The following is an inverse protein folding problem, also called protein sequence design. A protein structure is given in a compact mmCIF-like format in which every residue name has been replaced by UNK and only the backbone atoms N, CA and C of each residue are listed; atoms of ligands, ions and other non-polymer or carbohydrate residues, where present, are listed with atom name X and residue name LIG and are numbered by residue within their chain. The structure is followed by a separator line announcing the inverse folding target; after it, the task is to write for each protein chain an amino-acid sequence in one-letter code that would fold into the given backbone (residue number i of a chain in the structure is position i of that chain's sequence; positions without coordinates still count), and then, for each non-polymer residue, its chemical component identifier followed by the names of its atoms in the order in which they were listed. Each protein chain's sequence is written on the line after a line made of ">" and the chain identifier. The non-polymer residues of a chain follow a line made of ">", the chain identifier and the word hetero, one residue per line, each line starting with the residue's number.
data_IF_173087672830
#
_entry.id   IF_173087672830
#
_cell.length_a   1.000
_cell.length_b   1.000
_cell.length_c   1.000
_cell.angle_alpha   90.00
_cell.angle_beta   90.00
_cell.angle_gamma   90.00
#
_symmetry.space_group_name_H-M   'P 1'
#
loop_
_entity.id
_entity.type
_entity.pdbx_description
1 polymer ?
#
# COMPACT_ATOMS: atom_id res chain seq x y z
N UNK A 1 4.61 -1.86 -2.44
CA UNK A 1 5.44 -2.51 -1.63
C UNK A 1 5.02 -2.06 0.14
N UNK A 2 5.54 -3.69 0.35
CA UNK A 2 4.60 -3.95 1.96
C UNK A 2 6.20 -4.96 2.47
N UNK A 3 6.09 -4.31 4.26
CA UNK A 3 6.57 -4.81 5.25
C UNK A 3 6.09 -5.69 5.80
N UNK A 4 5.94 -6.84 6.51
CA UNK A 4 4.89 -7.96 6.85
C UNK A 4 5.63 -8.40 8.25
N UNK A 5 4.84 -8.38 9.42
CA UNK A 5 5.66 -8.77 10.72
C UNK A 5 5.11 -10.11 11.07
N UNK A 6 5.67 -11.06 10.89
CA UNK A 6 5.76 -12.69 10.94
C UNK A 6 4.82 -13.30 12.20
N UNK A 7 5.27 -12.22 12.94
CA UNK A 7 4.41 -12.58 14.55
C UNK A 7 2.85 -12.06 14.39
N UNK A 8 2.65 -11.54 13.71
CA UNK A 8 0.68 -11.13 13.64
C UNK A 8 0.47 -11.50 12.41
N UNK A 9 -1.17 -11.80 12.43
CA UNK A 9 -2.10 -12.54 12.05
C UNK A 9 -1.77 -11.87 10.75
N UNK A 10 -1.55 -12.75 9.58
CA UNK A 10 -1.51 -12.37 7.91
C UNK A 10 -2.68 -12.03 7.70
N UNK A 11 -3.31 -11.01 7.21
CA UNK A 11 -4.81 -11.09 6.94
C UNK A 11 -5.37 -11.70 5.69
N UNK A 12 -4.16 -11.90 4.91
CA UNK A 12 -4.71 -12.89 3.90
C UNK A 12 -4.06 -14.31 3.90
N UNK A 13 -4.59 -15.12 4.07
CA UNK A 13 -3.70 -16.40 4.17
C UNK A 13 -3.25 -17.63 2.66
N UNK A 14 -2.81 -16.82 1.92
CA UNK A 14 -2.72 -17.77 0.63
C UNK A 14 -2.60 -19.76 0.94
N UNK A 15 -1.50 -20.15 2.23
CA UNK A 15 -1.84 -20.97 2.46
C UNK A 15 -2.80 -21.13 4.01
N UNK A 16 -3.99 -22.15 3.51
CA UNK A 16 -4.76 -22.06 4.98
C UNK A 16 -3.61 -22.84 6.23
N UNK A 17 -3.64 -22.67 7.05
CA UNK A 17 -3.02 -22.83 8.39
C UNK A 17 -3.13 -24.74 8.49
N UNK A 18 -2.16 -24.98 9.27
CA UNK A 18 -2.59 -26.24 8.93
C UNK A 18 -3.51 -26.85 10.03
N UNK A 19 -4.18 -27.72 10.08
CA UNK A 19 -5.28 -28.09 10.50
C UNK A 19 -6.53 -27.37 10.69
N UNK A 20 -6.44 -26.38 9.94
CA UNK A 20 -7.20 -25.18 10.64
C UNK A 20 -6.83 -24.40 11.88
N UNK A 21 -5.03 -24.37 12.52
CA UNK A 21 -5.18 -24.12 13.81
C UNK A 21 -4.57 -22.75 13.20
N UNK A 22 -4.67 -21.62 13.19
CA UNK A 22 -3.97 -20.31 13.49
C UNK A 22 -2.38 -20.66 14.27
N UNK A 23 -1.02 -20.49 13.40
CA UNK A 23 -0.01 -20.42 13.77
C UNK A 23 0.52 -18.72 13.89
N UNK A 24 1.13 -18.95 14.88
CA UNK A 24 2.60 -17.53 15.28
C UNK A 24 3.71 -18.13 15.52
N UNK A 25 4.79 -17.59 14.95
CA UNK A 25 4.99 -16.89 13.58
C UNK A 25 4.42 -17.54 12.62
N UNK A 26 3.45 -16.98 11.67
CA UNK A 26 2.73 -17.40 10.43
C UNK A 26 3.93 -17.55 9.27
N UNK A 27 5.10 -18.14 8.86
CA UNK A 27 6.61 -18.23 8.21
C UNK A 27 5.80 -18.48 6.93
N UNK A 28 4.90 -19.30 6.73
CA UNK A 28 4.73 -19.99 5.18
C UNK A 28 4.00 -18.48 4.73
N UNK A 29 2.89 -18.12 5.50
CA UNK A 29 2.49 -16.78 4.63
C UNK A 29 3.39 -15.76 4.44
N UNK A 30 4.11 -15.66 5.60
CA UNK A 30 4.86 -14.28 5.31
C UNK A 30 6.20 -14.49 4.37
N UNK A 31 6.41 -15.84 4.29
CA UNK A 31 7.54 -16.21 3.11
C UNK A 31 7.26 -15.90 1.66
N UNK A 32 5.76 -15.44 1.31
CA UNK A 32 5.11 -15.61 0.22
C UNK A 32 5.59 -13.34 0.10
N UNK A 33 5.07 -13.07 0.91
CA UNK A 33 4.89 -11.64 1.01
C UNK A 33 6.50 -11.29 0.60
N UNK A 34 7.81 -12.00 1.16
CA UNK A 34 9.23 -12.03 1.09
C UNK A 34 10.00 -12.32 -0.42
N UNK A 35 8.99 -13.60 -0.99
CA UNK A 35 9.22 -13.49 -2.46
C UNK A 35 8.68 -12.76 -3.34
N UNK A 36 7.46 -11.92 -2.88
CA UNK A 36 7.31 -10.64 -3.74
C UNK A 36 7.71 -9.29 -3.63
N UNK A 37 8.75 -9.19 -2.36
CA UNK A 37 9.69 -7.92 -2.51
C UNK A 37 10.63 -8.92 -3.11
N UNK A 38 11.45 -9.66 -3.06
CA UNK A 38 12.56 -9.87 -3.27
C UNK A 38 12.77 -10.53 -5.16
N UNK A 39 11.57 -10.86 -5.29
CA UNK A 39 11.32 -11.53 -6.71
C UNK A 39 10.47 -11.25 -7.75
N UNK A 40 9.22 -10.84 -7.02
CA UNK A 40 8.00 -10.43 -7.86
C UNK A 40 7.53 -8.76 -8.10
N UNK A 41 8.51 -7.98 -7.37
CA UNK A 41 9.03 -6.51 -7.48
C UNK A 41 9.94 -6.51 -8.83
N UNK A 42 11.09 -6.91 -8.91
CA UNK A 42 11.64 -6.85 -9.78
C UNK A 42 11.43 -7.50 -10.97
N UNK A 43 10.37 -8.52 -11.56
CA UNK A 43 9.58 -9.22 -12.56
C UNK A 43 9.06 -7.79 -13.43
N UNK A 44 7.71 -7.31 -12.23
CA UNK A 44 7.33 -6.37 -12.67
C UNK A 44 7.62 -4.89 -12.98
N UNK A 45 8.50 -4.87 -12.18
CA UNK A 45 9.14 -3.57 -12.26
C UNK A 45 9.91 -3.40 -13.74
N UNK A 46 10.45 -4.67 -14.35
CA UNK A 46 11.34 -4.61 -15.47
C UNK A 46 10.24 -4.57 -16.69
N UNK A 47 8.94 -5.19 -16.64
CA UNK A 47 8.04 -5.01 -17.31
C UNK A 47 7.41 -4.09 -17.79
N UNK A 48 7.07 -2.91 -16.78
CA UNK A 48 6.67 -2.15 -16.69
C UNK A 48 7.49 -0.88 -17.53
N UNK A 49 8.82 -1.04 -17.00
CA UNK A 49 9.67 0.25 -17.23
C UNK A 49 10.09 -0.20 -18.96
N UNK A 50 10.42 -2.03 -19.09
CA UNK A 50 10.51 -2.27 -20.78
C UNK A 50 9.38 -1.70 -21.41
N UNK A 51 8.39 -1.40 -21.00
CA UNK A 51 7.28 -1.10 -21.81
C UNK A 51 7.15 1.17 -21.58
N UNK A 52 8.04 1.59 -21.38
CA UNK A 52 8.08 3.19 -20.54
C UNK A 52 6.48 3.17 -19.99
N UNK A 53 5.78 2.42 -18.84
CA UNK A 53 4.73 3.37 -18.52
C UNK A 53 5.00 3.36 -16.60
N UNK A 54 4.57 4.53 -17.00
CA UNK A 54 4.48 5.26 -15.57
C UNK A 54 3.89 4.72 -14.75
N UNK A 55 4.77 4.67 -13.53
CA UNK A 55 3.99 3.75 -12.28
C UNK A 55 3.74 4.47 -11.37
N UNK A 56 2.97 4.37 -10.27
CA UNK A 56 3.06 4.73 -8.98
C UNK A 56 3.30 3.71 -7.81
N UNK A 57 3.94 3.95 -6.57
CA UNK A 57 4.48 3.11 -5.90
C UNK A 57 3.78 3.31 -4.74
N UNK A 58 2.77 2.82 -4.18
CA UNK A 58 2.11 2.22 -3.24
C UNK A 58 3.72 1.84 -1.87
N UNK A 59 3.45 2.60 -1.00
CA UNK A 59 5.00 2.18 0.23
C UNK A 59 4.78 2.37 1.52
N UNK A 60 4.88 0.96 2.04
CA UNK A 60 5.18 1.09 3.04
C UNK A 60 6.24 1.53 3.72
N UNK A 61 6.72 2.62 4.80
CA UNK A 61 7.83 4.12 5.10
C UNK A 61 8.89 2.72 5.27
N UNK A 62 8.84 1.70 5.93
CA UNK A 62 9.97 0.42 6.41
C UNK A 62 10.71 0.17 5.36
N UNK A 63 9.73 -0.12 4.09
CA UNK A 63 10.34 -0.79 2.85
C UNK A 63 11.90 0.12 2.25
N UNK A 64 11.89 1.41 3.03
CA UNK A 64 13.41 2.02 2.60
C UNK A 64 14.52 1.12 3.70
N UNK A 65 13.72 0.83 4.72
CA UNK A 65 14.74 -0.13 5.66
C UNK A 65 15.26 -1.29 5.27
N UNK A 66 14.18 -2.05 4.67
CA UNK A 66 14.19 -3.67 4.40
C UNK A 66 14.74 -3.98 3.31
N UNK A 67 14.15 -3.07 2.17
CA UNK A 67 14.52 -3.25 0.46
C UNK A 67 14.76 -1.77 -0.06
N UNK A 68 15.69 -0.93 0.20
CA UNK A 68 16.31 0.30 -0.01
C UNK A 68 16.36 0.33 -2.01
N UNK A 69 16.77 -1.06 -2.24
CA UNK A 69 17.21 -1.06 -3.37
C UNK A 69 16.37 -1.08 -4.63
N UNK A 70 14.60 -1.66 -4.09
CA UNK A 70 13.25 -1.43 -4.60
C UNK A 70 12.72 -0.26 -4.37
N UNK A 71 13.21 1.05 -3.93
CA UNK A 71 12.94 2.29 -4.18
C UNK A 71 13.56 2.90 -4.70
N UNK A 72 14.52 3.01 -4.47
CA UNK A 72 15.49 3.52 -5.73
C UNK A 72 15.82 3.06 -7.21
N UNK A 73 15.26 2.31 -7.40
CA UNK A 73 14.96 1.58 -8.79
C UNK A 73 13.96 2.74 -9.10
N UNK A 74 13.01 2.63 -8.76
CA UNK A 74 11.51 2.97 -8.97
C UNK A 74 11.43 4.23 -9.40
N UNK A 75 12.70 5.26 -8.45
CA UNK A 75 12.76 6.63 -8.42
C UNK A 75 13.82 6.87 -9.70
N UNK A 76 14.64 5.95 -9.88
CA UNK A 76 15.59 6.18 -11.27
C UNK A 76 14.88 5.79 -12.62
N UNK A 77 13.69 5.56 -12.36
CA UNK A 77 12.34 5.62 -13.75
C UNK A 77 11.29 6.29 -13.11
N UNK A 78 11.45 7.87 -12.19
CA UNK A 78 10.90 8.65 -11.97
C UNK A 78 9.04 8.18 -11.67
N UNK A 79 9.14 7.30 -10.79
CA UNK A 79 7.81 6.72 -10.25
C UNK A 79 7.53 7.43 -8.67
N UNK A 80 6.18 7.70 -9.24
CA UNK A 80 6.16 8.79 -8.05
C UNK A 80 5.66 7.89 -6.39
N UNK A 81 6.25 8.46 -5.69
CA UNK A 81 6.01 7.66 -4.25
C UNK A 81 4.16 7.94 -3.35
N UNK A 82 4.07 7.17 -3.36
CA UNK A 82 2.50 7.20 -2.43
C UNK A 82 2.36 6.33 -1.41
N UNK A 83 2.29 7.39 -0.35
CA UNK A 83 2.32 6.63 1.36
C UNK A 83 1.51 5.42 1.33
N UNK A 84 1.78 4.82 1.71
CA UNK A 84 0.87 3.14 1.97
C UNK A 84 1.15 2.41 4.19
N UNK A 85 1.28 3.81 4.98
CA UNK A 85 1.09 3.43 5.68
C UNK A 85 2.64 3.19 6.22
N UNK A 86 2.98 3.61 7.90
CA UNK A 86 4.05 3.25 8.61
C UNK A 86 4.73 1.74 8.21
N UNK A 87 3.98 0.67 8.50
CA UNK A 87 4.26 -0.74 7.85
C UNK A 87 2.48 -1.18 7.34
N UNK A 88 2.63 -2.66 6.95
CA UNK A 88 1.36 -3.13 6.57
C UNK A 88 0.31 -3.88 7.91
N UNK A 89 -0.19 -2.60 8.14
CA UNK A 89 -1.08 -2.94 9.37
C UNK A 89 -2.45 -1.66 8.87
N UNK A 90 -4.11 -2.13 9.05
CA UNK A 90 -4.93 -1.78 8.75
C UNK A 90 -4.96 -0.10 10.05
N UNK A 91 -5.44 0.61 9.16
CA UNK A 91 -5.54 2.14 9.78
C UNK A 91 -6.28 2.35 11.41
N UNK A 92 -7.77 1.32 11.47
CA UNK A 92 -8.30 1.24 12.40
C UNK A 92 -7.72 0.22 13.69
N UNK A 93 -6.39 -0.44 13.52
CA UNK A 93 -5.53 -1.15 14.37
C UNK A 93 -4.59 -0.07 14.42
N UNK A 94 -4.34 0.59 14.02
CA UNK A 94 -3.04 1.95 14.60
C UNK A 94 -3.53 2.89 15.58
N UNK A 95 -2.54 2.76 16.63
CA UNK A 95 -2.89 3.17 17.83
C UNK A 95 -3.19 4.77 17.66
N UNK A 96 -2.08 5.50 17.04
CA UNK A 96 -2.05 6.66 16.84
C UNK A 96 -1.88 7.05 15.36
N UNK A 97 -3.08 7.12 14.46
CA UNK A 97 -2.88 7.77 12.96
C UNK A 97 -1.92 8.86 12.55
N UNK A 98 -2.43 10.33 13.96
CA UNK A 98 -2.06 10.92 13.48
C UNK A 98 -0.43 11.08 13.32
N UNK A 99 0.37 10.28 14.35
CA UNK A 99 1.75 10.19 14.49
C UNK A 99 2.27 9.21 12.97
N UNK A 100 1.18 8.02 12.61
CA UNK A 100 1.89 6.90 12.09
C UNK A 100 2.30 7.59 10.74
N UNK A 101 0.83 8.15 10.36
CA UNK A 101 1.11 9.08 9.06
C UNK A 101 1.94 10.14 8.38
N UNK A 102 2.55 10.71 9.69
CA UNK A 102 3.33 11.77 9.44
C UNK A 102 4.67 11.35 9.62
N UNK A 103 4.59 9.84 10.24
CA UNK A 103 6.38 9.71 10.18
C UNK A 103 6.53 8.49 9.15
N UNK A 104 5.47 8.24 8.50
CA UNK A 104 5.45 7.48 7.35
C UNK A 104 5.88 8.29 6.28
N UNK A 105 4.78 9.31 6.21
CA UNK A 105 5.29 10.46 4.68
C UNK A 105 6.52 10.95 5.07
N UNK A 106 7.14 12.07 6.25
CA UNK A 106 8.21 11.99 6.28
C UNK A 106 9.42 11.15 6.08
N UNK A 107 9.46 10.13 6.77
CA UNK A 107 10.48 8.62 6.34
C UNK A 107 10.48 8.47 4.55
N UNK A 108 9.25 8.34 3.64
CA UNK A 108 9.38 8.09 2.20
C UNK A 108 10.02 9.52 1.63
N UNK A 109 9.35 10.25 1.94
CA UNK A 109 10.28 12.23 1.72
C UNK A 109 11.64 12.19 1.90
N UNK A 110 12.00 11.68 2.94
CA UNK A 110 13.24 11.50 3.96
C UNK A 110 14.56 10.99 2.95
N UNK A 111 13.66 9.95 2.54
CA UNK A 111 14.43 8.56 1.48
C UNK A 111 14.60 9.15 0.04
N UNK A 112 13.36 9.38 -0.44
CA UNK A 112 12.68 9.48 -1.80
C UNK A 112 13.53 10.94 -2.86
N UNK A 113 13.68 11.95 -1.65
CA UNK A 113 13.39 13.48 -2.25
C UNK A 113 12.12 13.55 -3.11
N UNK A 114 11.20 13.50 -2.75
CA UNK A 114 10.08 13.93 -3.54
C UNK A 114 9.05 13.85 -2.66
N UNK A 115 7.82 14.79 -2.53
CA UNK A 115 6.88 14.70 -1.66
C UNK A 115 6.05 13.90 -1.52
N UNK A 116 4.96 13.08 -0.34
CA UNK A 116 4.16 12.20 -1.04
C UNK A 116 2.90 13.15 -0.96
N UNK A 117 2.28 12.66 -2.20
CA UNK A 117 0.68 13.90 -2.39
C UNK A 117 -0.17 12.65 -2.31
N UNK A 118 0.04 11.46 -2.55
CA UNK A 118 -0.81 10.60 -2.72
C UNK A 118 -1.12 9.52 -1.23
N UNK A 119 -2.16 9.13 -0.94
CA UNK A 119 -2.42 7.87 -0.09
C UNK A 119 -3.13 6.98 -0.51
N UNK A 120 -2.63 5.23 -0.07
CA UNK A 120 -3.44 4.01 -0.16
C UNK A 120 -3.21 3.43 1.23
N UNK A 121 -4.41 3.79 1.79
CA UNK A 121 -4.41 3.10 3.32
C UNK A 121 -4.19 1.48 2.83
N UNK A 122 -3.35 0.50 4.19
CA UNK A 122 -2.91 -0.43 3.97
C UNK A 122 -4.40 -1.30 3.79
N UNK A 123 -4.70 -2.22 3.06
CA UNK A 123 -5.90 -3.13 3.01
C UNK A 123 -7.06 -1.50 2.61
N UNK A 124 -6.98 -0.29 2.07
CA UNK A 124 -8.06 0.72 1.90
C UNK A 124 -8.93 0.93 3.36
N UNK A 125 -8.36 0.63 4.29
CA UNK A 125 -8.95 0.64 5.63
C UNK A 125 -9.12 2.42 6.16
N UNK A 126 -10.06 2.60 6.78
CA UNK A 126 -9.89 4.17 7.42
C UNK A 126 -10.29 3.80 8.19
N UNK A 127 -10.22 5.33 9.69
CA UNK A 127 -11.36 5.51 10.39
C UNK A 127 -12.32 6.91 10.02
N UNK A 128 -13.23 7.38 10.81
CA UNK A 128 -13.29 8.53 10.64
C UNK A 128 -12.70 9.73 10.33
N UNK A 129 -11.68 9.57 10.94
CA UNK A 129 -10.60 10.98 10.91
C UNK A 129 -9.23 10.91 10.16
N UNK A 130 -8.82 9.72 9.53
CA UNK A 130 -7.82 9.13 8.39
C UNK A 130 -8.15 9.83 7.25
N UNK A 131 -9.20 10.86 6.70
CA UNK A 131 -9.46 11.23 5.73
C UNK A 131 -8.44 12.76 6.32
N UNK A 132 -9.47 13.69 6.89
CA UNK A 132 -9.20 14.42 7.72
C UNK A 132 -7.32 14.42 8.11
N UNK A 133 -6.58 13.63 8.94
CA UNK A 133 -5.43 13.21 9.19
C UNK A 133 -4.50 13.41 8.28
N UNK A 134 -4.89 12.98 6.37
CA UNK A 134 -3.93 13.03 5.84
C UNK A 134 -4.02 14.49 5.05
N UNK A 135 -5.21 15.18 5.07
CA UNK A 135 -5.42 16.38 4.39
C UNK A 135 -4.26 17.26 5.32
N UNK A 136 -4.36 16.88 6.30
CA UNK A 136 -3.47 18.12 7.07
C UNK A 136 -2.09 17.94 7.11
N UNK A 137 -1.68 16.73 6.77
CA UNK A 137 -0.57 16.13 6.52
C UNK A 137 0.19 16.53 4.66
N UNK A 138 -0.67 17.16 4.13
CA UNK A 138 -0.54 17.89 2.86
C UNK A 138 -0.48 17.07 2.03
N UNK A 139 -1.48 15.47 1.98
CA UNK A 139 -2.23 14.45 1.03
C UNK A 139 -3.18 15.27 0.41
N UNK A 140 -2.76 15.03 -1.03
CA UNK A 140 -3.92 15.61 -2.09
C UNK A 140 -4.78 14.67 -2.76
N UNK A 141 -4.30 13.05 -3.03
CA UNK A 141 -5.48 12.49 -3.32
C UNK A 141 -5.17 10.83 -2.91
N UNK A 142 -6.43 10.15 -2.61
CA UNK A 142 -5.90 8.55 -2.04
C UNK A 142 -6.85 8.13 -2.71
N UNK A 143 -6.82 6.65 -3.05
CA UNK A 143 -7.16 5.83 -3.88
C UNK A 143 -7.68 4.59 -2.70
N UNK A 144 -8.32 4.80 -1.53
CA UNK A 144 -9.50 4.13 -0.52
C UNK A 144 -10.42 4.28 -1.01
N UNK A 145 -11.12 5.12 -1.79
CA UNK A 145 -13.11 5.23 -2.16
C UNK A 145 -12.82 5.00 -3.98
N UNK A 146 -13.05 3.96 -3.87
CA UNK A 146 -13.67 3.41 -5.44
C UNK A 146 -15.06 3.77 -5.29
N UNK A 147 -15.42 4.81 -5.19
CA UNK A 147 -16.62 5.63 -5.20
C UNK A 147 -17.39 5.75 -7.00
N UNK A 148 -16.62 5.83 -7.89
CA UNK A 148 -16.87 6.23 -9.04
C UNK A 148 -15.20 5.76 -10.26
N UNK A 149 -16.27 6.01 -11.31
CA UNK A 149 -15.13 5.52 -12.40
C UNK A 149 -14.31 6.72 -12.99
N UNK A 150 -14.47 7.89 -12.39
CA UNK A 150 -13.54 9.64 -12.17
C UNK A 150 -13.17 9.56 -10.97
N UNK A 151 -12.45 10.95 -10.87
CA UNK A 151 -12.33 11.59 -10.01
C UNK A 151 -12.60 11.78 -9.13
N UNK A 152 -13.21 12.03 -7.88
CA UNK A 152 -14.06 12.71 -6.92
C UNK A 152 -13.34 13.43 -5.47
N UNK A 153 -14.20 14.72 -5.61
CA UNK A 153 -13.67 15.32 -4.34
C UNK A 153 -14.55 15.09 -3.22
N UNK A 154 -13.46 14.93 -2.33
CA UNK A 154 -13.75 14.35 -0.98
C UNK A 154 -13.83 15.60 0.06
N UNK A 155 -14.96 15.88 1.22
CA UNK A 155 -15.01 16.80 1.87
C UNK A 155 -13.83 16.43 3.20
N UNK A 156 -12.84 17.01 3.79
CA UNK A 156 -12.55 17.50 4.82
C UNK A 156 -12.51 18.86 5.27
N UNK A 157 -11.86 18.78 6.94
CA UNK A 157 -12.68 19.68 7.95
C UNK A 157 -11.90 21.13 7.65
N UNK A 158 -10.71 20.58 7.27
CA UNK A 158 -9.81 22.11 6.72
C UNK A 158 -10.31 22.75 5.93
N UNK A 159 -11.32 22.35 5.16
CA UNK A 159 -11.61 22.67 3.59
C UNK A 159 -10.30 22.71 2.77
N UNK A 160 -9.11 22.14 2.71
CA UNK A 160 -8.19 21.75 1.50
C UNK A 160 -9.16 20.67 0.71
N UNK A 161 -8.82 20.80 -0.74
CA UNK A 161 -8.79 20.20 -1.73
C UNK A 161 -8.55 19.04 -1.46
N UNK A 162 -8.92 17.64 -1.43
CA UNK A 162 -8.79 16.09 -1.48
C UNK A 162 -9.53 15.59 -2.48
N UNK A 163 -8.81 14.62 -3.46
CA UNK A 163 -9.38 13.94 -4.27
C UNK A 163 -9.57 12.63 -3.84
N UNK A 164 -11.00 11.69 -4.42
CA UNK A 164 -10.45 10.07 -4.63
C UNK A 164 -10.12 10.08 -6.21
N UNK A 165 -8.98 9.03 -6.32
CA UNK A 165 -8.60 8.15 -7.69
C UNK A 165 -9.50 6.98 -7.55
N UNK A 166 -9.70 6.67 -8.85
CA UNK A 166 -10.80 5.31 -9.03
C UNK A 166 -9.51 4.56 -9.14
N UNK A 167 -9.98 3.49 -8.29
CA UNK A 167 -9.12 2.47 -7.73
C UNK A 167 -10.17 1.05 -7.65
N UNK A 168 -10.47 0.62 -9.24
CA UNK A 168 -11.33 -0.76 -9.65
C UNK A 168 -10.91 -1.68 -9.52
N UNK A 169 -11.82 -2.53 -8.24
CA UNK A 169 -11.63 -3.43 -7.83
C UNK A 169 -11.36 -4.52 -8.69
N UNK A 170 -12.33 -4.62 -9.83
CA UNK A 170 -11.85 -5.68 -10.97
C UNK A 170 -10.94 -5.92 -11.48
N UNK A 171 -9.92 -5.25 -11.88
CA UNK A 171 -8.67 -4.99 -11.92
C UNK A 171 -7.79 -5.06 -10.82
N UNK A 172 -7.90 -5.03 -9.93
CA UNK A 172 -7.33 -5.50 -8.18
C UNK A 172 -6.45 -6.99 -8.81
N UNK A 173 -5.37 -7.06 -8.38
CA UNK A 173 -4.62 -7.87 -8.78
C UNK A 173 -4.91 -9.27 -7.86
N UNK A 174 -4.99 -8.56 -6.09
CA UNK A 174 -5.37 -9.34 -5.07
C UNK A 174 -7.00 -9.85 -5.55
N UNK A 175 -8.06 -9.24 -6.27
CA UNK A 175 -9.29 -9.66 -6.25
C UNK A 175 -8.85 -10.80 -7.58
N UNK A 176 -8.12 -10.49 -8.39
CA UNK A 176 -8.07 -11.40 -9.96
C UNK A 176 -7.68 -13.16 -9.49
N UNK A 177 -6.46 -12.97 -8.50
CA UNK A 177 -5.73 -13.80 -7.97
C UNK A 177 -6.73 -15.04 -6.85
N UNK A 178 -7.08 -13.83 -6.04
CA UNK A 178 -7.62 -14.95 -4.83
C UNK A 178 -9.43 -15.40 -4.98
N UNK A 179 -10.22 -14.50 -5.97
CA UNK A 179 -11.25 -14.67 -6.27
C UNK A 179 -12.07 -15.01 -7.82
N UNK A 180 -11.03 -14.61 -8.70
CA UNK A 180 -11.25 -14.93 -9.60
C UNK A 180 -10.56 -16.31 -10.63
N UNK A 181 -9.34 -16.92 -10.16
CA UNK A 181 -8.80 -17.85 -10.59
C UNK A 181 -9.30 -18.96 -9.64
N UNK A 182 -9.82 -19.08 -8.48
CA UNK A 182 -10.69 -19.88 -7.99
C UNK A 182 -12.26 -20.50 -8.53
N UNK A 183 -12.47 -19.43 -9.25
CA UNK A 183 -14.05 -19.84 -9.68
C UNK A 183 -13.90 -19.77 -11.41
N UNK A 184 -12.84 -20.59 -12.33
CA UNK A 184 -12.90 -21.02 -12.90
C UNK A 184 -13.02 -22.76 -13.69
N UNK A 185 -14.07 -22.71 -13.65
CA UNK A 185 -14.61 -24.24 -13.75
C UNK A 185 -14.16 -24.14 -15.50
#
# INVERSE_FOLDING_TARGET
>A
LEVWDPNLPQPRNILPPPMNVPMLPDLPNWSWHEYGMRVGFWRMFKALKDRGIPSTLALNATVVDHYPETVEAAMKENWEPMGHGYIQRPMHKVENQFVDIKSAIKKIEDFTKQDVIGWESPGLTETNDTLDILSDNGIKYTANWPVDDLPQDLKVKSGKRTITLPYPIEINDVVITSVQVHKSD
#
